data_IF_299856631259
#
_entry.id   IF_299856631259
#
_cell.length_a   1.000
_cell.length_b   1.000
_cell.length_c   1.000
_cell.angle_alpha   90.00
_cell.angle_beta   90.00
_cell.angle_gamma   90.00
#
_symmetry.space_group_name_H-M   'P 1'
#
loop_
_entity.id
_entity.type
_entity.pdbx_description
1 polymer ?
#
# COMPACT_ATOMS: atom_id res chain seq x y z
N UNK A 1 10.82 -0.94 -15.76
CA UNK A 1 10.16 0.24 -15.01
C UNK A 1 11.21 0.98 -14.06
N UNK A 2 10.43 1.86 -13.67
CA UNK A 2 10.88 3.18 -12.90
C UNK A 2 11.89 2.64 -11.56
N UNK A 3 12.61 2.94 -11.06
CA UNK A 3 13.11 3.32 -9.70
C UNK A 3 12.24 3.29 -8.29
N UNK A 4 11.54 4.89 -8.98
CA UNK A 4 10.62 4.96 -7.17
C UNK A 4 9.16 3.66 -7.37
N UNK A 5 8.68 3.17 -9.04
CA UNK A 5 7.86 2.13 -8.77
C UNK A 5 8.40 0.49 -8.07
N UNK A 6 10.08 0.15 -8.15
CA UNK A 6 10.61 -1.02 -7.52
C UNK A 6 10.27 -0.75 -6.25
N UNK A 7 10.89 0.57 -5.67
CA UNK A 7 10.95 0.99 -4.08
C UNK A 7 9.58 0.83 -3.60
N UNK A 8 8.77 1.37 -4.57
CA UNK A 8 7.34 1.04 -4.16
C UNK A 8 6.60 -0.17 -3.88
N UNK A 9 7.14 -1.28 -4.16
CA UNK A 9 6.76 -2.42 -4.26
C UNK A 9 7.71 -3.40 -3.44
N UNK A 10 9.02 -2.90 -3.43
CA UNK A 10 9.71 -3.28 -2.31
C UNK A 10 9.33 -3.24 -1.09
N UNK A 11 8.76 -1.61 -0.97
CA UNK A 11 7.74 -1.31 0.26
C UNK A 11 6.80 -2.17 0.95
N UNK A 12 5.80 -1.84 0.39
CA UNK A 12 4.81 -3.43 0.00
C UNK A 12 4.96 -4.65 0.12
N UNK A 13 5.99 -5.26 -0.59
CA UNK A 13 6.39 -6.48 0.08
C UNK A 13 6.52 -6.88 1.76
N UNK A 14 7.38 -5.74 2.15
CA UNK A 14 7.63 -5.42 4.12
C UNK A 14 5.73 -5.56 4.52
N UNK A 15 5.23 -4.29 3.92
CA UNK A 15 3.58 -4.10 4.55
C UNK A 15 2.99 -5.45 4.49
N UNK A 16 3.05 -6.64 3.14
CA UNK A 16 2.47 -7.52 3.27
C UNK A 16 2.71 -8.61 3.80
N UNK A 17 3.71 -8.75 4.24
CA UNK A 17 3.92 -9.51 5.15
C UNK A 17 3.28 -9.46 6.96
N UNK A 18 3.25 -8.30 7.37
CA UNK A 18 2.40 -8.47 8.52
C UNK A 18 0.91 -8.21 7.88
N UNK A 19 0.04 -7.45 6.77
CA UNK A 19 -1.31 -8.14 6.48
C UNK A 19 -1.30 -9.75 6.46
N UNK A 20 -0.46 -10.43 5.47
CA UNK A 20 -0.37 -11.47 5.49
C UNK A 20 -0.82 -12.81 7.12
N UNK A 21 -0.29 -12.07 8.23
CA UNK A 21 -0.48 -13.05 9.29
C UNK A 21 -1.92 -12.71 9.46
N UNK A 22 -2.80 -11.86 9.59
CA UNK A 22 -4.17 -11.26 9.83
C UNK A 22 -5.29 -11.80 8.83
N UNK A 23 -4.76 -12.84 7.79
CA UNK A 23 -5.31 -12.76 6.48
C UNK A 23 -5.55 -12.13 5.35
N UNK A 24 -4.56 -10.93 5.12
CA UNK A 24 -5.45 -9.27 4.72
C UNK A 24 -3.95 -9.33 3.14
N UNK A 25 -4.07 -8.80 2.15
CA UNK A 25 -3.02 -8.58 1.83
C UNK A 25 -2.91 -7.22 1.07
N UNK A 26 -2.09 -6.70 0.36
CA UNK A 26 -2.25 -5.19 -0.82
C UNK A 26 -1.18 -5.44 -2.15
N UNK A 27 -1.99 -4.94 -3.04
CA UNK A 27 -0.78 -5.20 -3.83
C UNK A 27 -1.14 -3.74 -4.85
N UNK A 28 -0.29 -4.01 -5.56
CA UNK A 28 0.60 -2.11 -5.88
C UNK A 28 -0.44 -2.60 -7.53
N UNK A 29 -0.89 -1.39 -7.65
CA UNK A 29 -1.49 -1.23 -9.32
C UNK A 29 -1.16 -0.10 -9.70
N UNK A 30 -0.29 0.89 -9.57
CA UNK A 30 -0.13 1.81 -10.36
C UNK A 30 0.29 2.40 -9.70
N UNK A 31 1.42 3.48 -10.11
CA UNK A 31 2.07 4.98 -9.70
C UNK A 31 1.85 5.81 -10.62
N UNK A 32 1.10 7.10 -10.09
CA UNK A 32 1.16 7.79 -10.89
C UNK A 32 0.72 9.37 -10.52
N UNK A 33 1.66 10.52 -11.06
CA UNK A 33 1.91 11.93 -10.29
C UNK A 33 1.86 11.70 -8.67
N UNK A 34 2.88 10.94 -8.55
CA UNK A 34 3.02 11.10 -6.68
C UNK A 34 1.80 10.12 -6.10
N UNK A 35 0.93 9.77 -6.65
CA UNK A 35 0.26 9.05 -6.11
C UNK A 35 0.14 6.85 -6.51
N UNK A 36 0.12 6.71 -5.12
CA UNK A 36 0.35 5.15 -5.41
C UNK A 36 -1.11 4.70 -5.29
N UNK A 37 -1.73 3.79 -6.22
CA UNK A 37 -2.96 2.85 -6.49
C UNK A 37 -2.49 1.57 -5.86
N UNK A 38 -2.87 1.17 -5.23
CA UNK A 38 -2.79 -0.15 -4.28
C UNK A 38 -4.74 -0.25 -4.20
N UNK A 39 -4.36 -2.11 -4.15
CA UNK A 39 -5.75 -2.98 -3.69
C UNK A 39 -5.44 -3.86 -2.80
N UNK A 40 -6.43 -3.64 -1.63
CA UNK A 40 -6.40 -4.49 -0.47
C UNK A 40 -7.08 -5.83 -0.52
N UNK A 41 -6.16 -6.43 0.02
CA UNK A 41 -7.04 -7.80 -0.55
C UNK A 41 -7.38 -9.07 0.70
N UNK A 42 -8.48 -9.53 1.27
CA UNK A 42 -8.50 -10.60 2.38
C UNK A 42 -9.43 -10.27 3.04
N UNK A 43 -9.25 -10.70 4.21
CA UNK A 43 -10.31 -10.60 5.56
C UNK A 43 -10.64 -9.93 5.77
N UNK A 44 -9.72 -8.20 5.59
CA UNK A 44 -9.64 -6.91 6.29
C UNK A 44 -11.13 -6.29 5.28
N UNK A 45 -11.26 -6.91 4.10
CA UNK A 45 -12.82 -6.16 3.06
C UNK A 45 -13.63 -5.85 4.43
N UNK A 46 -14.05 -6.87 5.47
CA UNK A 46 -14.97 -6.59 6.39
C UNK A 46 -14.80 -5.87 7.59
N UNK A 47 -13.87 -5.68 8.16
CA UNK A 47 -13.46 -4.48 9.16
C UNK A 47 -12.95 -3.18 8.63
N UNK A 48 -14.03 -2.48 8.54
CA UNK A 48 -14.09 -1.22 8.38
C UNK A 48 -13.01 -0.60 8.81
N UNK A 49 -12.87 -0.25 10.08
CA UNK A 49 -11.74 0.37 10.72
C UNK A 49 -10.20 -0.30 10.56
N UNK A 50 -10.11 -1.44 9.75
CA UNK A 50 -8.78 -1.98 9.23
C UNK A 50 -8.37 -0.64 7.93
N UNK A 51 -9.43 -0.68 6.76
CA UNK A 51 -9.29 -0.39 5.75
C UNK A 51 -8.34 1.07 5.70
N UNK A 52 -9.35 1.99 6.91
CA UNK A 52 -8.43 2.99 6.89
C UNK A 52 -7.42 2.71 7.64
N UNK A 53 -6.95 2.27 8.58
CA UNK A 53 -5.84 2.12 9.39
C UNK A 53 -4.60 1.80 8.34
N UNK A 54 -5.07 1.08 8.05
CA UNK A 54 -3.92 0.05 7.11
C UNK A 54 -3.53 1.18 5.91
N UNK A 55 -4.41 1.84 5.40
CA UNK A 55 -4.31 2.84 4.07
C UNK A 55 -3.05 3.55 4.45
N UNK A 56 -3.68 4.23 6.12
CA UNK A 56 -2.57 5.63 6.60
C UNK A 56 -1.43 4.90 7.31
N UNK A 57 -1.63 3.89 7.33
CA UNK A 57 -0.03 3.18 7.65
C UNK A 57 0.86 3.29 6.37
N UNK A 58 0.26 2.32 5.61
CA UNK A 58 0.98 2.32 3.90
C UNK A 58 1.26 3.70 3.46
N UNK A 59 -0.07 4.48 3.77
CA UNK A 59 0.47 6.04 3.04
C UNK A 59 2.06 6.53 3.62
N UNK A 60 1.75 6.57 4.68
CA UNK A 60 3.19 6.97 6.18
C UNK A 60 4.43 6.64 5.61
N UNK A 61 4.17 4.94 5.91
CA UNK A 61 5.65 3.87 4.87
C UNK A 61 6.25 4.53 3.91
N UNK A 62 5.26 4.52 2.82
CA UNK A 62 5.56 5.01 1.94
C UNK A 62 6.21 6.28 1.50
N UNK A 63 5.57 7.12 1.90
CA UNK A 63 6.07 8.56 1.92
C UNK A 63 7.91 9.03 2.47
N UNK A 64 7.74 7.78 3.77
CA UNK A 64 8.96 7.89 4.11
C UNK A 64 9.97 7.34 3.30
N UNK A 65 9.74 5.85 2.70
CA UNK A 65 10.88 5.49 2.86
C UNK A 65 10.64 5.69 0.98
N UNK A 66 10.19 6.35 0.29
CA UNK A 66 10.13 6.70 -1.18
C UNK A 66 9.98 7.68 -1.70
N UNK A 67 11.04 8.63 -1.85
CA UNK A 67 10.71 9.87 -2.16
C UNK A 67 9.79 10.45 -3.18
N UNK A 68 9.18 11.71 -3.41
CA UNK A 68 7.76 11.42 -4.72
C UNK A 68 6.80 10.87 -4.31
N UNK A 69 6.47 9.77 -3.42
CA UNK A 69 5.39 9.57 -3.01
C UNK A 69 4.24 10.52 -1.91
N UNK A 70 3.30 11.14 -2.71
CA UNK A 70 2.57 12.07 -2.13
C UNK A 70 1.32 11.68 -1.36
N UNK A 71 0.56 10.46 -1.86
CA UNK A 71 -0.32 9.68 -1.40
C UNK A 71 -0.77 8.58 -1.63
N UNK A 72 -1.46 7.65 -1.11
CA UNK A 72 -1.78 6.46 -1.39
C UNK A 72 -3.58 6.44 -1.68
N UNK A 73 -3.55 5.73 -2.61
CA UNK A 73 -5.31 5.24 -2.93
C UNK A 73 -5.62 4.03 -3.18
N UNK A 74 -7.03 3.47 -2.78
CA UNK A 74 -7.13 2.29 -2.63
C UNK A 74 -7.84 2.37 -4.71
N UNK A 75 -7.51 1.78 -4.99
CA UNK A 75 -7.85 1.27 -6.68
C UNK A 75 -9.15 0.12 -7.20
N UNK A 76 -9.97 0.49 -5.98
CA UNK A 76 -11.13 -0.86 -6.56
C UNK A 76 -11.78 0.30 -6.80
#
# INVERSE_FOLDING_TARGET
>A
MDDTEKLIIAVLDKIRHFLQKDGGDVVFQEFKDGIVYVSMIGACQDCMYANNDIKDLVEVILQEEVPGVVEVRLAD
#
